data_IF_161809443982
#
_entry.id   IF_161809443982
#
_cell.length_a   1.000
_cell.length_b   1.000
_cell.length_c   1.000
_cell.angle_alpha   90.00
_cell.angle_beta   90.00
_cell.angle_gamma   90.00
#
_symmetry.space_group_name_H-M   'P 1'
#
loop_
_entity.id
_entity.type
_entity.pdbx_description
1 polymer ?
#
# COMPACT_ATOMS: atom_id res chain seq x y z
N UNK A 1 -12.98 23.17 -8.55
CA UNK A 1 -11.95 22.15 -9.48
C UNK A 1 -12.87 21.56 -10.41
N UNK A 2 -12.52 21.42 -11.62
CA UNK A 2 -13.36 20.68 -12.64
C UNK A 2 -13.44 19.36 -11.91
N UNK A 3 -13.88 18.37 -12.48
CA UNK A 3 -13.63 16.69 -13.12
C UNK A 3 -12.84 16.21 -13.34
N UNK A 4 -11.79 16.96 -14.58
CA UNK A 4 -10.71 16.59 -14.79
C UNK A 4 -9.21 16.67 -14.06
N UNK A 5 -9.49 17.85 -13.28
CA UNK A 5 -8.16 18.49 -12.19
C UNK A 5 -8.97 17.52 -11.07
N UNK A 6 -10.01 17.47 -10.30
CA UNK A 6 -10.00 16.45 -9.50
C UNK A 6 -9.00 15.43 -9.57
N UNK A 7 -9.44 14.40 -10.87
CA UNK A 7 -9.13 13.13 -10.93
C UNK A 7 -8.09 12.72 -11.16
N UNK A 8 -6.99 13.94 -11.67
CA UNK A 8 -5.30 14.20 -12.01
C UNK A 8 -4.99 14.14 -10.49
N UNK A 9 -5.45 15.16 -9.54
CA UNK A 9 -4.99 15.37 -8.34
C UNK A 9 -5.32 14.07 -7.36
N UNK A 10 -6.31 13.22 -7.68
CA UNK A 10 -6.54 12.19 -7.14
C UNK A 10 -5.23 11.00 -7.37
N UNK A 11 -5.45 11.06 -8.55
CA UNK A 11 -3.81 9.93 -9.55
C UNK A 11 -2.80 10.63 -8.70
N UNK A 12 -2.31 11.87 -8.77
CA UNK A 12 -1.28 12.84 -8.10
C UNK A 12 -1.21 11.94 -7.05
N UNK A 13 -1.51 12.02 -5.81
CA UNK A 13 -1.56 11.49 -4.80
C UNK A 13 -1.38 10.29 -4.52
N UNK A 14 -1.92 9.44 -5.00
CA UNK A 14 -2.06 8.04 -4.92
C UNK A 14 -0.64 7.47 -5.52
N UNK A 15 0.38 8.18 -6.87
CA UNK A 15 1.74 7.92 -6.99
C UNK A 15 2.42 8.37 -6.35
N UNK A 16 2.38 9.69 -5.47
CA UNK A 16 3.20 9.92 -4.53
C UNK A 16 3.66 9.39 -3.26
N UNK A 17 2.10 8.76 -3.16
CA UNK A 17 1.83 7.75 -1.58
C UNK A 17 2.86 6.41 -1.96
N UNK A 18 2.71 5.77 -3.26
CA UNK A 18 3.99 4.72 -3.78
C UNK A 18 5.00 4.91 -3.76
N UNK A 19 5.19 6.21 -4.43
CA UNK A 19 6.94 6.04 -4.45
C UNK A 19 7.44 6.66 -3.11
N UNK A 20 6.87 7.22 -2.19
CA UNK A 20 7.01 7.82 -0.77
C UNK A 20 7.45 6.24 -0.02
N UNK A 21 6.37 5.47 -0.23
CA UNK A 21 6.16 4.20 0.15
C UNK A 21 7.51 3.52 0.08
N UNK A 22 7.71 3.06 -1.33
CA UNK A 22 9.44 2.88 -1.98
C UNK A 22 10.49 3.66 -1.40
N UNK A 23 10.48 4.66 -0.93
CA UNK A 23 11.53 5.77 -0.71
C UNK A 23 11.79 5.68 0.69
N UNK A 24 11.09 5.30 1.37
CA UNK A 24 10.49 5.09 2.85
C UNK A 24 10.82 6.64 3.52
N UNK A 25 10.12 7.63 2.60
CA UNK A 25 9.74 9.14 2.80
C UNK A 25 8.48 9.14 3.87
N UNK A 26 8.93 9.44 4.95
CA UNK A 26 7.80 8.98 6.26
C UNK A 26 6.84 10.43 6.07
N UNK A 27 7.13 11.47 5.99
CA UNK A 27 6.64 12.91 5.97
C UNK A 27 5.73 13.21 4.67
N UNK A 28 6.33 12.19 3.45
CA UNK A 28 5.45 12.31 2.11
C UNK A 28 4.46 11.74 1.95
N UNK A 29 4.97 10.35 2.80
CA UNK A 29 3.82 9.14 3.54
C UNK A 29 2.36 9.89 4.36
N UNK A 30 2.52 10.76 5.29
CA UNK A 30 1.85 11.33 6.01
C UNK A 30 0.85 12.47 5.32
N UNK A 31 1.68 13.24 4.59
CA UNK A 31 1.24 14.16 3.82
C UNK A 31 0.31 13.73 2.74
N UNK A 32 0.29 12.39 2.50
CA UNK A 32 -0.37 11.83 1.04
C UNK A 32 -2.05 11.32 1.87
N UNK A 33 -1.91 10.68 3.52
CA UNK A 33 -3.10 10.39 3.75
C UNK A 33 -4.13 11.46 4.55
N UNK A 34 -5.22 11.26 4.58
CA UNK A 34 -6.09 11.65 5.63
C UNK A 34 -5.98 11.21 6.80
N UNK A 35 -6.45 11.99 7.81
CA UNK A 35 -6.20 11.58 9.18
C UNK A 35 -6.80 10.53 9.50
N UNK A 36 -8.07 10.40 9.27
CA UNK A 36 -9.33 8.76 9.49
C UNK A 36 -8.99 7.73 8.41
N UNK A 37 -7.58 7.82 8.06
CA UNK A 37 -7.70 6.84 6.36
C UNK A 37 -7.60 5.66 7.10
N UNK A 38 -8.27 4.80 6.37
CA UNK A 38 -8.64 2.97 6.84
C UNK A 38 -7.41 2.34 5.65
N UNK A 39 -6.91 1.32 5.82
CA UNK A 39 -6.20 0.47 4.83
C UNK A 39 -6.45 -0.87 5.42
N UNK A 40 -7.27 -1.57 4.22
CA UNK A 40 -7.41 -2.75 4.50
C UNK A 40 -6.57 -3.84 3.47
N UNK A 41 -6.04 -4.26 4.22
CA UNK A 41 -4.65 -5.18 3.70
C UNK A 41 -4.44 -6.38 4.02
N UNK A 42 -3.74 -7.15 3.25
CA UNK A 42 -3.35 -8.71 2.94
C UNK A 42 -2.41 -9.05 4.33
N UNK A 43 -3.14 -9.89 5.21
CA UNK A 43 -2.64 -10.25 6.27
C UNK A 43 -2.46 -11.85 6.30
N UNK A 44 -1.48 -12.15 7.20
CA UNK A 44 -1.24 -13.72 7.59
C UNK A 44 -2.29 -13.97 8.13
N UNK A 45 -2.93 -15.52 8.10
CA UNK A 45 -4.20 -15.95 8.40
C UNK A 45 -4.59 -15.50 9.64
N UNK A 46 -3.41 -16.07 10.84
CA UNK A 46 -3.23 -15.78 12.03
C UNK A 46 -4.02 -14.46 12.26
N UNK A 47 -3.73 -13.19 11.82
CA UNK A 47 -3.90 -11.90 11.99
C UNK A 47 -5.67 -11.52 12.19
N UNK A 48 -5.93 -12.71 10.94
CA UNK A 48 -7.56 -12.16 11.13
C UNK A 48 -8.26 -12.54 11.84
N UNK A 49 -9.50 -11.78 12.17
CA UNK A 49 -10.10 -12.11 13.59
C UNK A 49 -11.40 -13.19 13.52
N UNK A 50 -11.51 -13.29 12.05
CA UNK A 50 -12.26 -14.75 11.75
C UNK A 50 -11.45 -16.09 11.35
N UNK A 51 -9.89 -15.90 11.03
CA UNK A 51 -9.20 -16.86 10.16
C UNK A 51 -9.65 -16.93 9.06
N UNK A 52 -11.00 -16.60 8.66
CA UNK A 52 -11.17 -16.43 6.79
C UNK A 52 -11.73 -16.02 5.86
N UNK A 53 -10.86 -14.81 6.61
CA UNK A 53 -10.87 -13.26 5.20
C UNK A 53 -9.58 -12.48 5.70
N UNK A 54 -9.03 -11.76 4.39
CA UNK A 54 -8.06 -10.74 4.47
C UNK A 54 -8.65 -9.84 5.29
N UNK A 55 -9.82 -9.39 6.18
CA UNK A 55 -9.71 -8.43 6.80
C UNK A 55 -9.33 -7.23 7.62
N UNK A 56 -8.45 -8.19 7.62
CA UNK A 56 -7.16 -6.99 8.59
C UNK A 56 -7.14 -5.24 8.06
N UNK A 57 -7.37 -4.57 8.76
CA UNK A 57 -7.78 -2.77 8.75
C UNK A 57 -6.51 -2.56 10.18
N UNK A 58 -5.65 -1.59 9.29
CA UNK A 58 -5.37 -0.23 10.08
C UNK A 58 -5.92 0.99 9.63
N UNK A 59 -5.96 1.28 11.01
CA UNK A 59 -7.14 2.56 11.09
C UNK A 59 -6.07 3.93 11.50
N UNK A 60 -6.25 4.93 11.22
CA UNK A 60 -5.57 6.12 11.22
C UNK A 60 -4.30 6.26 10.69
N UNK A 61 -3.67 8.01 9.70
CA UNK A 61 -2.53 8.15 9.47
C UNK A 61 -1.17 7.75 10.08
N UNK A 62 -1.29 8.30 11.70
CA UNK A 62 -0.09 7.60 12.54
C UNK A 62 -0.29 6.37 12.66
N UNK A 63 -0.79 5.34 12.68
CA UNK A 63 -1.27 4.14 12.79
C UNK A 63 -0.24 3.89 11.52
N UNK A 64 -0.59 4.17 10.21
CA UNK A 64 -0.39 3.54 8.97
C UNK A 64 1.11 4.28 8.84
N UNK A 65 1.51 5.05 8.92
CA UNK A 65 2.76 5.37 8.97
C UNK A 65 3.86 4.63 10.07
N UNK A 66 3.36 4.75 10.98
CA UNK A 66 4.09 4.09 12.37
C UNK A 66 4.09 1.84 11.89
N UNK A 67 3.21 1.56 11.00
CA UNK A 67 3.65 0.19 10.42
C UNK A 67 4.58 0.50 8.89
N UNK A 68 4.87 1.57 8.63
CA UNK A 68 5.31 1.42 7.71
C UNK A 68 7.22 1.72 7.88
N UNK A 69 6.90 2.49 8.95
CA UNK A 69 8.09 2.51 9.93
C UNK A 69 8.81 1.60 10.48
N UNK A 70 7.99 0.63 11.13
CA UNK A 70 8.08 -0.39 11.46
C UNK A 70 8.19 -2.17 11.52
N UNK A 71 7.44 -2.22 10.10
CA UNK A 71 6.97 -3.29 9.62
C UNK A 71 7.61 -3.77 8.18
N UNK A 72 7.03 -2.42 7.37
CA UNK A 72 7.43 -2.72 5.89
C UNK A 72 8.56 -2.69 5.32
N UNK A 73 9.33 -1.86 6.27
CA UNK A 73 10.77 -1.66 5.87
C UNK A 73 11.49 -2.76 6.82
N UNK A 74 12.42 -2.89 7.01
CA UNK A 74 13.99 -3.76 7.71
C UNK A 74 12.98 -5.50 8.13
N UNK A 75 11.74 -5.40 8.45
CA UNK A 75 10.61 -6.85 9.10
C UNK A 75 10.14 -7.39 7.80
N UNK A 76 9.37 -6.61 6.56
CA UNK A 76 8.99 -7.82 5.64
C UNK A 76 10.13 -7.37 4.13
N UNK A 77 10.35 -6.19 4.16
CA UNK A 77 11.52 -6.27 3.24
C UNK A 77 13.01 -5.44 3.24
N UNK A 78 13.75 -5.69 3.05
CA UNK A 78 15.19 -5.23 3.70
C UNK A 78 15.33 -3.62 3.04
N UNK A 79 15.58 -3.15 3.69
CA UNK A 79 15.52 -1.27 3.49
C UNK A 79 16.48 -1.03 2.55
N UNK A 80 16.21 -0.48 1.54
CA UNK A 80 17.17 0.64 0.42
C UNK A 80 16.81 -1.06 -1.33
N UNK A 81 15.88 -1.83 -0.60
CA UNK A 81 15.91 -2.96 -2.01
C UNK A 81 14.37 -2.76 -2.50
N UNK A 82 13.65 -2.24 -2.40
CA UNK A 82 12.15 -1.72 -2.67
C UNK A 82 12.31 -0.71 -3.65
N UNK A 83 11.70 -1.56 -4.95
CA UNK A 83 11.16 -0.73 -5.72
C UNK A 83 9.72 -0.52 -6.22
N UNK A 84 9.26 0.29 -6.36
CA UNK A 84 7.89 0.31 -7.21
C UNK A 84 7.33 0.88 -8.70
N UNK A 85 7.31 -0.04 -9.52
CA UNK A 85 7.23 0.49 -10.80
C UNK A 85 5.25 0.48 -11.18
N UNK A 86 5.03 1.70 -11.12
CA UNK A 86 3.18 1.63 -11.55
C UNK A 86 3.06 1.34 -12.62
N UNK A 87 2.74 0.60 -13.74
CA UNK A 87 2.28 0.37 -15.03
C UNK A 87 0.73 0.86 -15.30
N UNK A 88 -0.17 0.86 -14.79
CA UNK A 88 -1.31 1.93 -15.13
C UNK A 88 -1.66 2.28 -13.48
N UNK A 89 -2.38 3.17 -13.92
CA UNK A 89 -3.20 4.38 -12.89
C UNK A 89 -4.48 4.87 -13.88
N UNK A 90 -5.67 4.31 -12.85
CA UNK A 90 -6.82 5.13 -13.40
C UNK A 90 -7.69 5.84 -12.56
N UNK A 91 -8.83 6.74 -13.07
CA UNK A 91 -9.75 7.20 -11.73
C UNK A 91 -10.76 7.16 -12.25
N UNK A 92 -11.76 7.31 -11.29
CA UNK A 92 -13.53 7.86 -12.01
C UNK A 92 -13.83 7.92 -10.19
N UNK A 93 -14.86 9.06 -10.35
CA UNK A 93 -15.18 10.02 -9.22
C UNK A 93 -14.02 10.35 -8.02
N UNK A 94 -14.21 9.46 -6.90
CA UNK A 94 -13.30 9.47 -6.07
C UNK A 94 -12.60 8.60 -5.56
N UNK A 95 -12.83 8.03 -6.86
CA UNK A 95 -11.56 6.26 -6.80
C UNK A 95 -10.86 6.28 -7.78
N UNK A 96 -9.49 5.63 -7.35
CA UNK A 96 -8.26 5.07 -8.04
C UNK A 96 -8.02 3.81 -8.01
N UNK A 97 -7.55 3.46 -9.49
CA UNK A 97 -7.09 2.29 -9.38
C UNK A 97 -5.68 2.00 -9.84
N UNK A 98 -4.99 1.39 -9.02
CA UNK A 98 -3.68 1.45 -9.26
C UNK A 98 -2.79 0.11 -9.28
N UNK A 99 -2.27 -0.23 -10.44
CA UNK A 99 -1.61 -1.67 -10.96
C UNK A 99 -0.41 -1.10 -11.11
N UNK A 100 0.85 -1.94 -9.89
CA UNK A 100 1.86 -1.52 -9.93
C UNK A 100 2.32 -3.08 -9.39
N UNK A 101 4.56 -3.14 -9.70
CA UNK A 101 4.82 -4.31 -9.31
C UNK A 101 5.92 -3.91 -8.48
N UNK A 102 5.88 -4.74 -7.22
CA UNK A 102 6.35 -4.29 -6.01
C UNK A 102 7.93 -5.36 -6.14
N UNK A 103 9.27 -5.05 -6.26
CA UNK A 103 10.35 -5.64 -5.88
C UNK A 103 11.50 -5.23 -5.10
N UNK A 104 11.43 -6.14 -4.21
CA UNK A 104 12.44 -6.00 -3.24
C UNK A 104 13.19 -7.28 -2.54
N UNK A 105 13.99 -7.05 -1.81
CA UNK A 105 14.56 -8.57 -1.09
C UNK A 105 13.77 -8.65 0.17
N UNK A 106 13.31 -10.21 0.89
CA UNK A 106 12.61 -10.41 2.27
C UNK A 106 13.55 -10.46 3.00
N UNK A 107 13.38 -10.07 3.85
CA UNK A 107 14.11 -10.09 5.38
C UNK A 107 14.23 -11.75 5.91
N UNK A 108 12.75 -12.52 5.87
CA UNK A 108 12.76 -14.16 6.30
C UNK A 108 12.92 -14.91 5.69
N UNK A 109 12.71 -14.43 4.76
CA UNK A 109 12.86 -15.79 3.75
C UNK A 109 14.09 -15.55 2.65
N UNK A 110 14.70 -14.26 3.06
CA UNK A 110 16.34 -14.10 2.37
C UNK A 110 16.23 -14.01 0.90
N UNK A 111 14.93 -14.10 0.25
CA UNK A 111 14.67 -14.15 -1.08
C UNK A 111 14.32 -12.86 -2.31
N UNK A 112 14.78 -13.22 -3.11
CA UNK A 112 14.28 -11.79 -4.03
C UNK A 112 12.77 -11.86 -4.51
N UNK A 113 11.84 -11.01 -3.93
CA UNK A 113 10.42 -11.12 -4.37
C UNK A 113 10.01 -10.18 -5.10
N UNK A 114 9.16 -10.35 -5.71
CA UNK A 114 8.28 -9.76 -7.03
C UNK A 114 7.02 -9.73 -7.27
N UNK A 115 6.20 -8.82 -6.76
CA UNK A 115 4.83 -9.19 -6.93
C UNK A 115 4.08 -8.16 -7.52
N UNK A 116 3.11 -8.63 -8.45
CA UNK A 116 2.03 -7.88 -9.03
C UNK A 116 0.74 -7.09 -8.12
N UNK A 117 0.66 -5.95 -8.07
CA UNK A 117 -0.58 -5.79 -7.26
C UNK A 117 -1.66 -5.04 -7.52
N UNK A 118 -2.75 -4.58 -7.44
CA UNK A 118 -3.81 -4.70 -7.91
C UNK A 118 -4.46 -3.15 -6.50
N UNK A 119 -4.33 -2.09 -6.23
CA UNK A 119 -4.67 -1.47 -5.33
C UNK A 119 -5.83 -0.81 -5.66
N UNK A 120 -6.87 -0.35 -4.75
CA UNK A 120 -8.18 0.38 -4.91
C UNK A 120 -8.22 1.16 -3.72
N UNK A 121 -8.14 3.08 -4.06
CA UNK A 121 -7.68 3.51 -3.37
C UNK A 121 -9.36 4.59 -3.47
N UNK A 122 -9.79 5.47 -2.09
CA UNK A 122 -11.04 6.04 -2.04
C UNK A 122 -9.94 7.32 -1.51
N UNK A 123 -10.13 8.90 -2.07
CA UNK A 123 -10.13 10.43 -2.37
C UNK A 123 -10.55 10.67 -1.95
N UNK A 124 -10.16 12.13 -0.73
CA UNK A 124 -10.94 13.01 -0.27
C UNK A 124 -9.91 13.91 -0.07
N UNK A 125 -10.74 14.97 -0.47
CA UNK A 125 -9.82 16.58 -0.13
C UNK A 125 -8.35 16.28 -1.02
N UNK A 126 -8.26 15.86 -1.67
CA UNK A 126 -6.68 15.41 -2.32
C UNK A 126 -5.77 14.42 -1.84
N UNK A 127 -5.95 13.88 -0.69
CA UNK A 127 -5.76 12.98 0.26
C UNK A 127 -6.35 11.40 0.26
N UNK A 128 -5.47 10.44 0.14
CA UNK A 128 -6.18 9.20 0.47
C UNK A 128 -6.69 8.69 1.50
N UNK A 129 -8.44 8.46 1.26
CA UNK A 129 -9.12 8.17 2.72
C UNK A 129 -9.19 6.88 3.05
N UNK A 130 -9.10 5.92 2.03
CA UNK A 130 -9.29 4.50 2.70
C UNK A 130 -8.86 3.84 0.76
N UNK A 131 -8.10 2.40 1.23
CA UNK A 131 -7.81 1.75 0.52
C UNK A 131 -7.61 0.46 0.86
N UNK A 132 -7.67 -0.31 -0.49
CA UNK A 132 -8.03 -2.10 -0.33
C UNK A 132 -7.04 -2.50 -0.72
N UNK A 133 -6.06 -3.88 -0.48
CA UNK A 133 -5.09 -4.11 -1.17
C UNK A 133 -5.22 -5.58 -2.16
N UNK A 134 -4.65 -5.71 -2.98
CA UNK A 134 -4.78 -6.88 -3.83
C UNK A 134 -3.32 -7.50 -4.30
N UNK A 135 -3.32 -8.66 -4.10
CA UNK A 135 -2.02 -9.32 -4.62
C UNK A 135 -2.30 -10.78 -5.09
N UNK A 136 -0.98 -11.48 -5.36
CA UNK A 136 -1.12 -13.00 -5.46
C UNK A 136 -0.36 -13.07 -4.03
N UNK A 137 -1.45 -13.25 -3.35
CA UNK A 137 -1.30 -13.58 -1.43
C UNK A 137 -1.06 -14.94 -1.46
N UNK A 138 -0.89 -16.08 -1.97
CA UNK A 138 -0.12 -17.29 -2.38
C UNK A 138 1.65 -16.92 -2.08
N UNK A 139 1.67 -16.15 -3.02
CA UNK A 139 3.37 -15.64 -3.26
C UNK A 139 3.46 -15.12 -2.02
N UNK A 140 2.60 -14.26 -1.65
CA UNK A 140 2.86 -13.35 -0.29
C UNK A 140 3.08 -13.94 0.61
N UNK A 141 2.32 -14.72 0.99
CA UNK A 141 2.18 -16.02 2.57
C UNK A 141 3.24 -16.89 2.49
N UNK A 142 3.61 -17.03 1.45
CA UNK A 142 5.06 -18.41 1.24
C UNK A 142 6.70 -17.27 1.59
N UNK A 143 6.60 -16.30 0.65
CA UNK A 143 8.25 -15.44 0.91
C UNK A 143 7.64 -14.60 2.31
N UNK A 144 6.69 -14.09 2.38
CA UNK A 144 6.58 -12.72 4.21
C UNK A 144 6.47 -13.94 5.11
N UNK A 145 5.45 -14.81 5.41
CA UNK A 145 5.00 -15.13 6.42
C UNK A 145 5.09 -16.66 6.58
N UNK A 146 6.18 -17.18 5.47
CA UNK A 146 6.22 -18.81 5.53
C UNK A 146 4.78 -19.52 5.78
N UNK A 147 3.67 -18.95 4.93
CA UNK A 147 1.99 -19.83 4.75
C UNK A 147 2.25 -20.56 3.82
#
# INVERSE_FOLDING_TARGET
>A
MSVDQKLATNKAVVRKYLESVAAFDLDAIHDCLAENVLQHYVAPSHLTDDGKHNAAVIASRDSIVNEIRTCFHDKMYRRGTVTIEIEAIIAEDDFVACRFVLDAMTVRANEHYRNYYNFFYRCENGKVAEYWEYADTKYAARLLWGE
#
